data_IF_151635033929
#
_entry.id   IF_151635033929
#
_cell.length_a   1.000
_cell.length_b   1.000
_cell.length_c   1.000
_cell.angle_alpha   90.00
_cell.angle_beta   90.00
_cell.angle_gamma   90.00
#
_symmetry.space_group_name_H-M   'P 1'
#
loop_
_entity.id
_entity.type
_entity.pdbx_description
1 polymer ?
#
# COMPACT_ATOMS: atom_id res chain seq x y z
N UNK A 1 42.01 39.98 19.02
CA UNK A 1 41.48 39.97 17.55
C UNK A 1 42.06 38.29 17.12
N UNK A 2 41.09 37.97 16.25
CA UNK A 2 40.95 36.87 15.67
C UNK A 2 41.60 35.50 16.75
N UNK A 3 40.15 34.61 16.93
CA UNK A 3 40.62 33.11 16.70
C UNK A 3 39.14 32.14 17.20
N UNK A 4 38.43 32.70 17.89
CA UNK A 4 37.12 31.91 18.45
C UNK A 4 36.11 32.39 17.95
N UNK A 5 35.87 33.05 16.81
CA UNK A 5 34.34 33.25 16.29
C UNK A 5 34.41 32.35 14.73
N UNK A 6 35.57 31.23 14.38
CA UNK A 6 35.66 30.50 13.59
C UNK A 6 34.93 29.50 13.09
N UNK A 7 34.69 28.55 14.56
CA UNK A 7 33.72 27.63 15.07
C UNK A 7 32.69 27.07 15.05
N UNK A 8 32.04 28.45 15.07
CA UNK A 8 30.11 28.18 15.45
C UNK A 8 29.95 28.31 13.84
N UNK A 9 30.23 28.87 12.93
CA UNK A 9 29.70 29.08 11.56
C UNK A 9 29.58 27.76 10.57
N UNK A 10 30.16 26.84 10.80
CA UNK A 10 30.34 25.29 9.87
C UNK A 10 29.52 24.23 10.68
N UNK A 11 28.30 24.22 11.67
CA UNK A 11 27.36 23.40 11.93
C UNK A 11 26.19 23.36 11.49
N UNK A 12 25.54 24.90 11.14
CA UNK A 12 24.12 24.97 10.81
C UNK A 12 23.91 24.79 9.13
N UNK A 13 23.92 23.64 8.83
CA UNK A 13 22.72 22.89 7.96
C UNK A 13 23.04 22.04 7.48
N UNK A 14 23.61 20.65 7.69
CA UNK A 14 23.64 19.69 7.11
C UNK A 14 22.20 18.62 7.69
N UNK A 15 20.89 19.17 7.10
CA UNK A 15 19.85 18.68 7.33
C UNK A 15 19.73 17.02 6.61
N UNK A 16 19.74 16.15 7.82
CA UNK A 16 20.07 14.64 7.66
C UNK A 16 18.75 14.44 6.43
N UNK A 17 19.47 14.00 4.99
CA UNK A 17 18.94 13.68 4.13
C UNK A 17 18.39 11.79 3.98
N UNK A 18 18.33 11.08 5.14
CA UNK A 18 17.95 9.81 5.18
C UNK A 18 17.10 9.50 5.10
N UNK A 19 15.81 10.15 5.24
CA UNK A 19 14.52 9.62 4.68
C UNK A 19 14.46 9.64 3.21
N UNK A 20 14.78 10.90 2.89
CA UNK A 20 14.69 10.86 1.24
C UNK A 20 15.40 9.62 0.71
N UNK A 21 16.42 9.15 0.78
CA UNK A 21 17.49 7.85 0.73
C UNK A 21 16.74 6.82 1.01
N UNK A 22 16.38 6.57 1.87
CA UNK A 22 15.49 5.56 1.83
C UNK A 22 14.11 5.38 1.56
N UNK A 23 13.36 6.40 1.01
CA UNK A 23 12.61 6.45 -0.26
C UNK A 23 12.86 6.04 -1.68
N UNK A 24 14.52 6.87 -1.49
CA UNK A 24 14.77 6.34 -3.16
C UNK A 24 14.87 4.68 -3.21
N UNK A 25 15.53 4.38 -2.52
CA UNK A 25 16.01 3.19 -2.33
C UNK A 25 14.77 2.03 -2.31
N UNK A 26 13.52 2.46 -1.49
CA UNK A 26 12.82 1.65 -1.78
C UNK A 26 11.74 1.32 -3.31
N UNK A 27 11.75 3.33 -3.72
CA UNK A 27 11.39 2.87 -5.24
C UNK A 27 12.29 1.91 -5.86
N UNK A 28 13.30 2.20 -5.72
CA UNK A 28 14.29 1.28 -6.67
C UNK A 28 13.98 -0.60 -6.29
N UNK A 29 14.10 -0.23 -5.38
CA UNK A 29 13.81 -2.18 -4.48
C UNK A 29 12.17 -2.01 -5.38
N UNK A 30 11.40 -1.34 -5.18
CA UNK A 30 10.36 -1.98 -5.68
C UNK A 30 10.06 -2.01 -7.06
N UNK A 31 10.50 -1.18 -7.99
CA UNK A 31 11.28 -1.53 -9.63
C UNK A 31 11.71 -3.15 -9.77
N UNK A 32 12.92 -3.63 -9.01
CA UNK A 32 13.67 -4.65 -9.41
C UNK A 32 13.31 -5.69 -8.79
N UNK A 33 12.58 -5.52 -7.62
CA UNK A 33 11.26 -6.46 -7.26
C UNK A 33 9.81 -6.96 -8.04
N UNK A 34 9.62 -5.82 -8.74
CA UNK A 34 8.43 -6.05 -9.46
C UNK A 34 8.90 -7.08 -10.15
N UNK A 35 9.99 -6.70 -10.96
CA UNK A 35 10.48 -6.68 -12.24
C UNK A 35 11.11 -8.69 -11.82
N UNK A 36 11.43 -8.75 -10.64
CA UNK A 36 12.16 -10.20 -10.21
C UNK A 36 10.74 -11.01 -10.00
N UNK A 37 9.84 -10.30 -9.66
CA UNK A 37 8.66 -11.42 -9.59
C UNK A 37 8.10 -11.63 -11.04
N UNK A 38 7.96 -10.68 -12.04
CA UNK A 38 7.68 -11.21 -13.63
C UNK A 38 8.67 -11.98 -13.96
N UNK A 39 10.08 -11.92 -13.83
CA UNK A 39 11.42 -12.29 -14.03
C UNK A 39 11.32 -14.56 -13.68
N UNK A 40 10.73 -14.49 -12.33
CA UNK A 40 10.21 -15.48 -12.01
C UNK A 40 8.85 -16.17 -12.37
N UNK A 41 8.21 -15.76 -12.57
CA UNK A 41 7.19 -15.77 -12.82
C UNK A 41 6.75 -17.16 -13.50
N UNK A 42 7.43 -17.52 -15.21
CA UNK A 42 7.49 -18.24 -15.63
C UNK A 42 7.57 -20.35 -14.67
N UNK A 43 7.99 -20.01 -13.21
CA UNK A 43 8.34 -21.26 -12.63
C UNK A 43 6.95 -21.46 -11.98
N UNK A 44 6.10 -20.82 -12.01
CA UNK A 44 4.50 -20.46 -11.40
C UNK A 44 4.03 -21.94 -12.76
N UNK A 45 4.37 -21.91 -13.58
CA UNK A 45 3.78 -22.81 -14.78
C UNK A 45 3.01 -24.35 -14.01
N UNK A 46 4.11 -25.31 -13.42
CA UNK A 46 3.32 -26.28 -12.57
C UNK A 46 2.20 -25.90 -11.72
N UNK A 47 2.00 -24.40 -10.82
CA UNK A 47 0.50 -24.59 -10.41
C UNK A 47 -0.43 -24.26 -11.04
N UNK A 48 -0.01 -23.51 -11.83
CA UNK A 48 -0.63 -22.49 -13.27
C UNK A 48 -1.53 -23.28 -14.03
N UNK A 49 -0.78 -24.09 -14.28
CA UNK A 49 -1.62 -25.61 -15.69
C UNK A 49 -2.21 -26.32 -14.75
N UNK A 50 -2.27 -26.16 -13.29
CA UNK A 50 -3.66 -26.66 -12.54
C UNK A 50 -4.57 -26.30 -12.22
N UNK A 51 -5.07 -25.22 -12.71
CA UNK A 51 -6.07 -24.08 -12.72
C UNK A 51 -7.55 -24.46 -13.18
N UNK A 52 -8.33 -24.23 -12.96
CA UNK A 52 -9.92 -24.93 -13.34
C UNK A 52 -10.38 -23.61 -14.10
N UNK A 53 -10.84 -23.13 -14.98
CA UNK A 53 -11.44 -21.96 -15.96
C UNK A 53 -12.92 -22.32 -15.92
N UNK A 54 -13.31 -22.65 -14.44
CA UNK A 54 -14.71 -22.69 -14.42
C UNK A 54 -14.93 -21.61 -13.19
N UNK A 55 -16.06 -20.20 -13.46
CA UNK A 55 -16.36 -19.95 -12.57
C UNK A 55 -17.64 -20.33 -11.52
N UNK A 56 -17.53 -20.61 -10.18
CA UNK A 56 -19.02 -21.14 -9.95
C UNK A 56 -19.82 -19.74 -9.01
N UNK A 57 -19.53 -18.50 -9.71
CA UNK A 57 -19.94 -17.26 -8.93
C UNK A 57 -19.44 -16.25 -8.45
N UNK A 58 -19.79 -15.21 -8.29
CA UNK A 58 -19.69 -13.95 -7.96
C UNK A 58 -18.58 -13.88 -6.48
N UNK A 59 -18.61 -14.74 -5.93
CA UNK A 59 -17.24 -14.88 -4.77
C UNK A 59 -16.24 -16.20 -5.57
N UNK A 60 -15.67 -16.42 -6.57
CA UNK A 60 -14.59 -17.03 -6.65
C UNK A 60 -13.64 -16.50 -7.48
N UNK A 61 -12.56 -17.05 -6.71
CA UNK A 61 -11.04 -16.23 -6.92
C UNK A 61 -10.35 -17.15 -8.26
N UNK A 62 -9.88 -16.27 -9.18
CA UNK A 62 -8.94 -17.32 -10.30
C UNK A 62 -7.77 -17.91 -9.77
N UNK A 63 -6.92 -16.96 -8.78
CA UNK A 63 -5.42 -17.35 -8.77
C UNK A 63 -5.33 -18.27 -7.46
N UNK A 64 -6.18 -19.44 -7.39
CA UNK A 64 -6.35 -20.48 -6.31
C UNK A 64 -6.13 -21.45 -6.62
N UNK A 65 -5.48 -22.63 -6.00
CA UNK A 65 -5.38 -23.95 -6.71
C UNK A 65 -6.83 -24.82 -6.21
N UNK A 66 -6.82 -25.88 -6.87
CA UNK A 66 -8.22 -26.03 -7.12
C UNK A 66 -8.21 -26.89 -5.89
N UNK A 67 -7.44 -27.16 -5.20
CA UNK A 67 -7.82 -28.09 -4.09
C UNK A 67 -7.03 -27.52 -2.85
N UNK A 68 -8.04 -27.29 -1.70
CA UNK A 68 -7.51 -26.59 -0.50
C UNK A 68 -6.14 -27.29 0.42
N UNK A 69 -5.05 -27.10 0.65
CA UNK A 69 -4.12 -27.67 1.88
C UNK A 69 -4.15 -27.07 3.29
N UNK A 70 -3.87 -27.82 3.76
CA UNK A 70 -4.09 -27.42 5.72
C UNK A 70 -2.66 -26.92 5.57
N UNK A 71 -2.01 -27.63 5.20
CA UNK A 71 -0.45 -27.06 5.42
C UNK A 71 -0.08 -25.81 5.21
N UNK A 72 -0.28 -25.58 3.39
CA UNK A 72 -0.48 -24.08 2.88
C UNK A 72 -1.63 -23.43 3.54
N UNK A 73 -2.05 -23.20 4.13
CA UNK A 73 -3.58 -22.57 4.85
C UNK A 73 -2.71 -22.10 6.20
N UNK A 74 -2.27 -23.14 6.95
CA UNK A 74 -1.85 -22.87 8.13
C UNK A 74 -0.16 -22.23 7.98
N UNK A 75 0.79 -21.97 6.81
CA UNK A 75 2.01 -21.71 6.56
C UNK A 75 1.42 -20.07 5.98
N UNK A 76 0.22 -19.86 5.35
CA UNK A 76 -0.01 -18.59 4.95
C UNK A 76 -0.41 -17.67 5.82
N UNK A 77 -1.28 -18.09 6.48
CA UNK A 77 -1.87 -17.59 7.68
C UNK A 77 -0.98 -17.20 8.79
N UNK A 78 -0.36 -17.94 8.82
CA UNK A 78 1.64 -17.78 10.19
C UNK A 78 1.93 -16.35 9.35
N UNK A 79 2.28 -16.34 8.27
CA UNK A 79 2.78 -15.13 7.25
C UNK A 79 1.96 -14.21 7.60
N UNK A 80 1.03 -14.11 7.15
CA UNK A 80 -0.17 -13.04 7.67
C UNK A 80 -0.38 -12.73 8.56
N UNK A 81 -0.21 -13.53 10.06
CA UNK A 81 -0.24 -13.06 11.36
C UNK A 81 0.93 -12.24 11.97
N UNK A 82 1.59 -13.09 11.36
CA UNK A 82 3.38 -12.70 12.16
C UNK A 82 3.86 -11.27 11.29
N UNK A 83 3.65 -11.17 9.86
CA UNK A 83 3.48 -9.76 9.06
C UNK A 83 2.58 -8.67 10.21
N UNK A 84 1.27 -9.00 10.59
CA UNK A 84 0.13 -7.96 10.73
C UNK A 84 0.88 -7.60 12.36
N UNK A 85 1.13 -8.46 12.76
CA UNK A 85 1.48 -8.36 14.62
C UNK A 85 2.40 -7.51 14.86
N UNK A 86 3.95 -8.25 13.67
CA UNK A 86 4.89 -7.37 13.87
C UNK A 86 4.90 -5.72 13.08
N UNK A 87 4.02 -5.39 12.26
CA UNK A 87 3.56 -3.52 11.82
C UNK A 87 3.32 -3.23 12.89
N UNK A 88 1.90 -3.87 13.77
CA UNK A 88 0.99 -3.45 14.80
C UNK A 88 1.82 -3.41 16.13
N UNK A 89 2.76 -3.85 16.33
CA UNK A 89 3.71 -3.74 17.53
C UNK A 89 4.95 -2.43 17.31
N UNK A 90 5.39 -2.47 15.90
CA UNK A 90 5.97 -1.47 15.74
C UNK A 90 5.19 -0.01 15.79
N UNK A 91 4.20 -0.10 15.10
CA UNK A 91 2.97 1.31 15.41
C UNK A 91 2.87 1.56 17.11
N UNK A 92 2.50 0.64 17.86
CA UNK A 92 2.57 0.90 19.32
C UNK A 92 3.43 0.97 19.88
N UNK A 93 4.51 0.63 19.60
CA UNK A 93 6.29 1.30 20.05
C UNK A 93 6.48 2.58 19.80
N UNK A 94 5.90 2.96 18.52
CA UNK A 94 5.87 4.37 18.04
C UNK A 94 4.88 5.25 18.28
N UNK A 95 4.05 4.89 18.65
CA UNK A 95 2.63 6.25 19.39
C UNK A 95 2.99 5.68 21.16
N UNK A 96 3.98 5.31 21.53
CA UNK A 96 4.13 5.69 22.90
C UNK A 96 5.72 6.65 22.74
N UNK A 97 6.60 6.40 22.09
CA UNK A 97 8.13 6.98 22.12
C UNK A 97 7.97 8.06 20.84
N UNK A 98 7.33 8.11 20.35
CA UNK A 98 7.67 9.29 18.84
C UNK A 98 6.18 10.41 18.71
N UNK A 99 6.11 10.94 19.88
CA UNK A 99 5.20 11.40 20.12
C UNK A 99 5.18 13.12 19.45
N UNK A 100 6.27 13.63 19.45
CA UNK A 100 6.69 14.16 19.16
C UNK A 100 6.75 14.91 17.80
N UNK A 101 7.19 13.67 17.21
CA UNK A 101 7.22 13.80 15.58
C UNK A 101 5.88 13.62 14.76
N UNK A 102 4.72 13.53 15.71
CA UNK A 102 3.10 13.15 14.74
C UNK A 102 2.87 14.97 14.56
N UNK A 103 3.60 16.07 14.94
CA UNK A 103 3.31 17.24 14.51
C UNK A 103 4.83 17.73 14.10
N UNK A 104 6.39 17.01 14.02
CA UNK A 104 7.11 17.79 13.58
C UNK A 104 7.64 16.55 13.08
N UNK A 105 7.55 16.35 12.04
CA UNK A 105 8.34 15.01 10.87
C UNK A 105 9.45 15.44 10.89
N UNK A 106 10.48 14.02 10.89
CA UNK A 106 11.80 13.95 10.78
C UNK A 106 12.55 14.01 9.34
N UNK A 107 13.66 14.53 8.95
CA UNK A 107 14.65 14.55 7.65
C UNK A 107 15.47 13.06 7.84
N UNK A 108 15.34 12.60 9.14
CA UNK A 108 16.05 11.66 9.54
C UNK A 108 15.26 10.26 9.50
N UNK A 109 15.89 9.18 9.53
CA UNK A 109 15.37 7.42 10.22
C UNK A 109 15.33 7.85 11.40
N UNK A 110 14.36 7.06 11.68
CA UNK A 110 13.86 6.16 13.50
C UNK A 110 14.35 5.17 13.61
N UNK A 111 13.75 4.59 14.68
CA UNK A 111 14.11 3.56 15.06
C UNK A 111 12.97 2.45 14.49
N UNK A 112 12.03 3.26 14.52
CA UNK A 112 10.42 2.81 13.88
C UNK A 112 11.12 2.60 12.29
N UNK A 113 11.53 3.33 11.43
CA UNK A 113 11.73 3.43 10.55
C UNK A 113 12.74 2.05 9.96
N UNK A 114 13.42 2.34 10.07
CA UNK A 114 14.62 1.22 10.42
C UNK A 114 13.58 -0.48 10.63
N UNK A 115 12.89 -0.49 11.69
CA UNK A 115 12.75 -1.86 11.51
C UNK A 115 11.06 -2.33 11.41
N UNK A 116 10.74 -1.30 10.65
CA UNK A 116 9.27 -1.45 9.92
C UNK A 116 10.15 -1.67 7.98
N UNK A 117 11.28 -0.96 7.81
CA UNK A 117 11.73 -1.36 6.21
C UNK A 117 12.06 -2.64 6.41
N UNK A 118 12.64 -3.08 7.49
CA UNK A 118 13.10 -4.72 7.47
C UNK A 118 12.21 -5.76 7.76
N UNK A 119 11.22 -5.84 8.33
CA UNK A 119 10.18 -6.18 8.68
C UNK A 119 9.06 -6.68 7.02
N UNK A 120 9.04 -4.90 6.24
CA UNK A 120 8.39 -5.49 5.61
C UNK A 120 9.50 -5.82 4.15
N UNK A 121 10.28 -5.69 3.77
CA UNK A 121 11.72 -5.85 3.19
C UNK A 121 11.42 -7.93 3.28
N UNK A 122 11.92 -8.04 4.70
CA UNK A 122 11.37 -9.55 4.75
C UNK A 122 10.17 -10.06 4.34
N UNK A 123 8.84 -9.67 4.60
CA UNK A 123 8.18 -10.56 4.07
C UNK A 123 7.57 -9.97 2.87
N UNK A 124 8.01 -9.53 2.19
CA UNK A 124 8.20 -9.14 0.96
C UNK A 124 8.96 -10.51 0.25
N UNK A 125 9.71 -10.83 0.62
CA UNK A 125 10.84 -11.80 -0.08
C UNK A 125 10.40 -12.87 0.49
N UNK A 126 10.08 -13.40 1.44
CA UNK A 126 9.17 -14.28 2.32
C UNK A 126 7.68 -14.76 1.59
N UNK A 127 7.23 -13.99 0.90
CA UNK A 127 6.07 -14.35 0.28
C UNK A 127 6.02 -14.66 -1.48
N UNK A 128 7.60 -14.17 -1.43
CA UNK A 128 7.67 -14.27 -3.15
C UNK A 128 8.01 -16.15 -2.90
N UNK A 129 8.89 -16.41 -1.87
CA UNK A 129 9.02 -17.76 -1.27
C UNK A 129 8.07 -18.68 -1.02
N UNK A 130 7.32 -18.26 -0.55
CA UNK A 130 6.27 -18.63 -0.17
C UNK A 130 5.03 -19.49 -1.53
N UNK A 131 5.08 -17.87 -2.36
CA UNK A 131 3.95 -18.43 -3.16
C UNK A 131 5.02 -19.39 -4.33
N UNK A 132 5.97 -19.39 -4.80
CA UNK A 132 6.88 -20.55 -5.30
C UNK A 132 7.00 -21.82 -4.91
N UNK A 133 6.58 -21.87 -3.15
CA UNK A 133 6.75 -23.35 -2.96
C UNK A 133 5.22 -23.58 -2.85
N UNK A 134 4.41 -23.37 -2.15
CA UNK A 134 3.10 -23.35 -1.96
C UNK A 134 1.89 -22.68 -2.64
N UNK A 135 2.24 -21.66 -4.07
CA UNK A 135 1.14 -21.46 -4.69
C UNK A 135 0.42 -20.53 -3.64
N UNK A 136 -0.39 -20.73 -2.78
CA UNK A 136 -2.32 -20.05 -2.56
C UNK A 136 -1.68 -19.24 -1.46
N UNK A 137 -2.30 -17.72 -1.71
CA UNK A 137 -2.70 -16.71 -0.79
C UNK A 137 -3.71 -16.58 -0.25
N UNK A 138 -4.46 -16.01 0.98
CA UNK A 138 -5.78 -16.19 2.06
C UNK A 138 -7.06 -16.45 0.66
N UNK A 139 -6.94 -16.13 -0.60
CA UNK A 139 -8.31 -15.82 -1.12
C UNK A 139 -8.77 -17.47 -0.91
N UNK A 140 -7.45 -18.20 -0.64
CA UNK A 140 -8.26 -20.01 -0.66
C UNK A 140 -9.32 -20.42 0.60
N UNK A 141 -9.09 -19.07 1.61
CA UNK A 141 -10.00 -19.09 2.75
C UNK A 141 -10.93 -18.11 2.97
N UNK A 142 -10.99 -17.35 2.27
CA UNK A 142 -11.59 -16.37 2.29
C UNK A 142 -12.36 -15.56 1.15
N UNK A 143 -13.39 -14.94 0.78
CA UNK A 143 -14.02 -14.56 -0.18
C UNK A 143 -13.48 -13.31 -0.91
N UNK A 144 -13.31 -13.15 -2.12
CA UNK A 144 -12.37 -11.82 -2.70
C UNK A 144 -12.86 -10.38 -2.07
N UNK A 145 -14.58 -10.18 -2.17
CA UNK A 145 -14.64 -9.09 -1.61
C UNK A 145 -14.48 -8.53 0.10
N UNK A 146 -13.87 -9.20 0.95
CA UNK A 146 -12.81 -8.70 2.00
C UNK A 146 -11.56 -8.21 1.43
N UNK A 147 -10.80 -8.34 0.35
CA UNK A 147 -9.77 -8.28 0.31
C UNK A 147 -9.91 -6.61 -0.42
N UNK A 148 -11.00 -6.90 -1.11
CA UNK A 148 -11.41 -5.41 -2.08
C UNK A 148 -12.20 -4.25 -0.75
N UNK A 149 -13.17 -4.75 -0.12
CA UNK A 149 -13.11 -4.75 1.38
C UNK A 149 -12.63 -3.47 2.20
N UNK A 150 -11.10 -4.24 2.26
CA UNK A 150 -10.25 -3.58 3.06
C UNK A 150 -9.24 -2.27 2.43
N UNK A 151 -9.06 -2.44 1.19
CA UNK A 151 -8.92 -1.52 -0.01
C UNK A 151 -9.94 -0.50 0.44
N UNK A 152 -11.08 -0.79 0.45
CA UNK A 152 -12.45 0.79 0.69
C UNK A 152 -12.35 1.40 1.66
N UNK A 153 -12.22 0.48 2.90
CA UNK A 153 -12.30 1.13 4.18
C UNK A 153 -10.91 1.75 4.09
N UNK A 154 -9.81 1.75 3.57
CA UNK A 154 -8.34 2.46 3.71
C UNK A 154 -8.99 3.89 3.03
N UNK A 155 -9.23 3.68 1.62
CA UNK A 155 -9.58 4.90 1.18
C UNK A 155 -10.62 5.76 1.71
N UNK A 156 -11.37 5.51 1.87
CA UNK A 156 -13.10 6.30 3.22
C UNK A 156 -11.53 6.72 3.75
N UNK A 157 -11.06 6.27 4.57
CA UNK A 157 -9.89 6.87 5.67
C UNK A 157 -9.64 7.92 5.18
N UNK A 158 -8.76 7.86 4.37
CA UNK A 158 -7.74 8.38 3.50
C UNK A 158 -8.57 9.95 3.08
N UNK A 159 -9.43 9.46 2.37
CA UNK A 159 -10.78 10.58 2.06
C UNK A 159 -11.20 11.63 3.21
N UNK A 160 -11.46 10.83 4.42
CA UNK A 160 -11.98 11.48 5.31
C UNK A 160 -10.58 12.50 6.38
N UNK A 161 -9.91 11.68 6.38
CA UNK A 161 -8.38 12.47 7.21
C UNK A 161 -7.80 13.64 5.97
N UNK A 162 -8.19 13.74 4.80
CA UNK A 162 -7.84 14.35 3.68
C UNK A 162 -8.75 16.05 3.47
N UNK A 163 -9.60 15.32 3.45
CA UNK A 163 -11.14 16.08 3.42
C UNK A 163 -10.42 17.78 4.29
N UNK A 164 -10.08 17.98 5.35
CA UNK A 164 -9.55 19.28 5.82
C UNK A 164 -8.59 19.80 4.58
N UNK A 165 -7.58 18.93 4.22
CA UNK A 165 -7.19 19.67 3.33
C UNK A 165 -7.30 19.86 1.81
N UNK A 166 -7.90 19.30 1.32
CA UNK A 166 -8.27 19.21 -0.21
C UNK A 166 -9.63 19.40 -0.54
N UNK A 167 -10.72 19.06 0.67
CA UNK A 167 -12.00 18.90 -0.17
C UNK A 167 -12.60 18.01 -0.45
N UNK A 168 -13.39 17.35 -0.65
CA UNK A 168 -14.20 16.27 -1.07
C UNK A 168 -15.28 15.99 -2.83
N UNK A 169 -15.22 17.41 -2.73
CA UNK A 169 -15.83 17.75 -4.14
C UNK A 169 -15.45 19.37 -4.41
N UNK A 170 -14.34 18.81 -5.82
CA UNK A 170 -14.19 20.59 -6.23
C UNK A 170 -13.46 21.27 -5.22
N UNK A 171 -12.71 20.66 -4.61
CA UNK A 171 -12.06 21.33 -3.43
C UNK A 171 -12.59 21.66 -2.00
N UNK A 172 -14.01 21.67 -2.07
CA UNK A 172 -15.32 22.33 -1.13
C UNK A 172 -14.82 20.63 -0.33
N UNK A 173 -15.21 21.37 1.29
CA UNK A 173 -14.76 20.63 2.55
C UNK A 173 -16.43 20.43 2.92
N UNK A 174 -16.10 18.95 3.10
CA UNK A 174 -17.67 18.84 3.84
C UNK A 174 -17.75 19.15 5.37
N UNK A 175 -18.74 20.33 5.13
CA UNK A 175 -19.22 20.71 6.52
C UNK A 175 -19.57 19.40 8.01
N UNK A 176 -20.36 19.92 8.63
CA UNK A 176 -21.25 19.06 9.55
C UNK A 176 -21.69 17.73 9.03
N UNK A 177 -21.41 16.36 9.43
CA UNK A 177 -20.85 15.91 10.36
C UNK A 177 -19.09 15.90 10.16
N UNK A 178 -18.75 16.35 8.98
CA UNK A 178 -16.85 16.10 8.17
C UNK A 178 -16.06 17.35 9.50
N UNK A 179 -16.18 17.35 10.51
CA UNK A 179 -15.49 18.68 11.76
C UNK A 179 -14.37 18.01 11.54
N UNK A 180 -13.32 19.01 12.07
CA UNK A 180 -11.89 18.95 12.44
C UNK A 180 -11.84 18.08 13.71
N UNK A 181 -12.43 17.43 14.35
CA UNK A 181 -12.35 16.76 15.75
C UNK A 181 -12.61 15.45 14.85
N UNK A 182 -14.02 15.00 13.78
CA UNK A 182 -13.72 13.54 12.91
C UNK A 182 -12.39 13.57 12.42
N UNK A 183 -11.96 14.03 11.54
CA UNK A 183 -11.08 14.07 11.00
C UNK A 183 -9.41 13.70 11.78
N UNK A 184 -9.75 14.55 12.76
CA UNK A 184 -8.30 13.75 13.80
C UNK A 184 -8.54 13.11 14.49
N UNK A 185 -9.52 12.23 14.62
CA UNK A 185 -10.09 10.95 15.75
C UNK A 185 -9.51 10.19 14.27
N UNK A 186 -9.68 10.10 13.23
CA UNK A 186 -9.21 9.46 11.93
C UNK A 186 -7.46 9.57 11.82
N UNK A 187 -7.52 10.54 11.95
CA UNK A 187 -5.61 10.94 11.73
C UNK A 187 -5.07 10.38 12.66
N UNK A 188 -5.84 10.11 14.16
CA UNK A 188 -4.61 9.48 15.33
C UNK A 188 -4.54 8.31 15.40
N UNK A 189 -5.75 7.25 14.38
CA UNK A 189 -5.98 5.82 14.15
C UNK A 189 -5.67 5.05 12.98
N UNK A 190 -5.95 6.05 12.20
CA UNK A 190 -5.50 5.01 10.80
C UNK A 190 -4.22 4.38 10.72
N UNK A 191 -3.50 4.21 11.49
CA UNK A 191 -2.06 3.69 11.23
C UNK A 191 -2.89 1.84 11.26
N UNK A 192 -3.33 1.20 12.16
CA UNK A 192 -3.66 -0.06 12.65
C UNK A 192 -4.72 -0.65 11.76
N UNK A 193 -5.18 0.41 11.16
CA UNK A 193 -6.93 -0.32 10.04
C UNK A 193 -5.93 -0.03 8.62
N UNK A 194 -4.75 0.87 8.20
CA UNK A 194 -4.41 0.65 6.87
C UNK A 194 -3.20 0.25 6.67
N UNK A 195 -2.60 -0.18 8.04
CA UNK A 195 -1.79 -1.55 8.33
C UNK A 195 -2.07 -2.49 7.89
N UNK A 196 -3.54 -2.93 8.83
CA UNK A 196 -4.38 -4.03 8.23
C UNK A 196 -4.60 -4.35 6.72
N UNK A 197 -5.35 -3.42 6.41
CA UNK A 197 -5.79 -3.33 4.97
C UNK A 197 -5.04 -3.65 3.96
N UNK A 198 -3.35 -3.27 4.12
CA UNK A 198 -2.20 -3.65 3.53
C UNK A 198 -1.78 -4.68 3.93
N UNK A 199 -1.84 -5.31 4.88
CA UNK A 199 -0.75 -6.42 4.87
C UNK A 199 -1.69 -7.45 4.77
N UNK A 200 -3.39 -7.58 5.02
CA UNK A 200 -4.36 -8.15 4.60
C UNK A 200 -4.34 -8.61 2.68
N UNK A 201 -4.22 -7.36 2.24
CA UNK A 201 -4.14 -7.32 0.74
C UNK A 201 -3.13 -7.54 0.47
N UNK A 202 -1.87 -7.46 0.76
CA UNK A 202 -0.65 -8.09 0.48
C UNK A 202 -0.79 -9.94 0.18
N UNK A 203 -1.34 -10.47 1.44
CA UNK A 203 -1.13 -11.87 1.68
C UNK A 203 -2.35 -12.36 0.88
N UNK A 204 -3.19 -11.63 0.84
CA UNK A 204 -4.80 -12.30 0.12
C UNK A 204 -4.19 -13.12 -1.20
N UNK A 205 -3.24 -11.90 -2.25
CA UNK A 205 -3.41 -12.49 -3.57
C UNK A 205 -2.04 -13.35 -3.14
N UNK A 206 -1.64 -14.38 -3.97
CA UNK A 206 -0.36 -15.20 -4.60
C UNK A 206 0.20 -14.54 -5.39
N UNK A 207 1.61 -14.12 -4.84
CA UNK A 207 2.81 -13.33 -5.74
C UNK A 207 3.42 -13.96 -7.75
N UNK A 208 2.09 -13.88 -8.26
CA UNK A 208 1.88 -14.05 -9.46
C UNK A 208 2.54 -12.70 -10.51
N UNK A 209 2.67 -13.13 -11.81
CA UNK A 209 2.90 -12.39 -13.11
C UNK A 209 2.28 -12.05 -13.57
N UNK A 210 1.09 -12.49 -13.74
CA UNK A 210 0.30 -11.13 -14.42
C UNK A 210 0.13 -9.53 -14.14
N UNK A 211 -0.09 -9.00 -15.73
CA UNK A 211 -0.09 -7.66 -15.38
C UNK A 211 -1.12 -7.06 -14.29
N UNK A 212 -2.26 -7.64 -14.13
CA UNK A 212 -3.00 -6.80 -13.01
C UNK A 212 -2.82 -7.25 -11.39
N UNK A 213 -1.77 -8.47 -11.51
CA UNK A 213 -1.12 -8.60 -9.57
C UNK A 213 0.01 -7.97 -9.80
N UNK A 214 1.33 -7.85 -10.83
CA UNK A 214 2.17 -7.11 -11.22
C UNK A 214 2.36 -5.80 -10.52
N UNK A 215 1.28 -5.71 -10.78
CA UNK A 215 0.80 -3.95 -11.07
C UNK A 215 0.33 -3.22 -9.47
N UNK A 216 -0.61 -4.65 -8.99
CA UNK A 216 -0.90 -4.60 -7.75
C UNK A 216 0.03 -4.99 -6.23
N UNK A 217 1.11 -5.45 -6.57
CA UNK A 217 2.75 -6.23 -6.00
C UNK A 217 3.49 -4.64 -5.65
N UNK A 218 3.28 -4.03 -7.06
CA UNK A 218 4.17 -3.24 -7.45
C UNK A 218 3.59 -1.75 -6.07
N UNK A 219 2.57 -1.69 -6.70
CA UNK A 219 1.36 -0.68 -5.52
C UNK A 219 1.52 -1.04 -4.10
N UNK A 220 1.59 -1.87 -3.70
CA UNK A 220 1.72 -2.84 -2.63
C UNK A 220 3.19 -2.45 -1.58
N UNK A 221 4.30 -2.32 -2.70
CA UNK A 221 5.52 -1.77 -1.97
C UNK A 221 5.65 -0.54 -2.09
N UNK A 222 5.02 0.46 -3.04
CA UNK A 222 4.72 1.65 -2.45
C UNK A 222 3.93 2.49 -1.23
N UNK A 223 2.59 1.24 -1.10
CA UNK A 223 1.86 1.93 0.02
C UNK A 223 3.05 0.83 1.58
N UNK A 224 3.49 -0.34 1.46
CA UNK A 224 4.87 -0.24 2.60
C UNK A 224 5.91 0.41 2.84
N UNK A 225 6.41 1.59 1.77
CA UNK A 225 7.10 2.47 1.62
C UNK A 225 6.72 3.45 2.64
N UNK A 226 5.53 4.25 2.41
CA UNK A 226 4.41 5.03 3.10
C UNK A 226 4.44 4.69 5.01
N UNK A 227 4.25 3.79 4.63
CA UNK A 227 4.39 3.00 6.25
C UNK A 227 5.25 2.96 7.16
N UNK A 228 5.98 2.79 6.12
CA UNK A 228 7.64 2.40 6.78
C UNK A 228 8.40 3.38 6.89
N UNK A 229 8.03 4.99 6.15
CA UNK A 229 8.73 6.36 6.13
C UNK A 229 7.50 7.05 7.02
N UNK A 230 6.08 6.35 7.70
CA UNK A 230 5.86 7.65 8.82
C UNK A 230 6.84 8.14 10.57
N UNK A 231 6.45 9.29 10.12
CA UNK A 231 7.14 10.23 11.53
C UNK A 231 8.19 10.73 10.11
N UNK A 232 8.49 10.66 9.30
CA UNK A 232 9.06 11.43 8.56
C UNK A 232 8.67 12.59 7.26
N UNK A 233 9.33 13.48 6.98
CA UNK A 233 8.61 14.28 5.83
C UNK A 233 8.36 13.91 4.92
N UNK A 234 8.71 12.50 3.96
CA UNK A 234 8.51 11.53 3.31
C UNK A 234 6.93 11.34 3.03
N UNK A 235 6.29 11.04 4.66
CA UNK A 235 5.23 10.30 4.85
C UNK A 235 4.08 11.75 4.43
N UNK A 236 4.14 12.66 4.39
CA UNK A 236 3.08 13.86 4.60
C UNK A 236 4.01 14.41 3.19
N UNK A 237 4.95 14.08 2.63
CA UNK A 237 4.88 15.39 1.20
C UNK A 237 3.44 14.85 0.43
N UNK A 238 3.33 16.00 -0.51
CA UNK A 238 2.18 15.93 -0.75
C UNK A 238 1.72 15.44 -2.38
N UNK A 239 3.11 15.24 -3.16
CA UNK A 239 3.24 14.81 -4.23
C UNK A 239 3.17 13.05 -4.04
N UNK A 240 4.22 12.92 -3.49
CA UNK A 240 4.15 11.43 -2.80
C UNK A 240 2.85 10.75 -1.99
N UNK A 241 2.04 11.58 -1.73
CA UNK A 241 0.95 11.04 -1.10
C UNK A 241 -0.09 11.10 -2.32
N UNK A 242 -0.19 11.89 -3.09
CA UNK A 242 -1.44 12.07 -4.44
C UNK A 242 -0.55 11.09 -5.16
N UNK A 243 0.90 10.71 -5.29
CA UNK A 243 0.92 9.50 -6.62
C UNK A 243 0.36 8.16 -6.02
N UNK A 244 0.42 7.93 -4.76
CA UNK A 244 0.08 7.07 -4.07
C UNK A 244 -1.76 6.43 -4.37
N UNK A 245 -2.42 8.03 -4.15
CA UNK A 245 -3.64 7.97 -4.44
C UNK A 245 -4.15 7.76 -5.42
N UNK A 246 -3.46 8.73 -6.53
CA UNK A 246 -3.30 7.98 -8.06
C UNK A 246 -3.34 6.74 -8.46
N UNK A 247 -2.27 5.86 -7.77
CA UNK A 247 -1.69 4.59 -8.41
C UNK A 247 -2.70 3.58 -8.54
N UNK A 248 -3.56 3.38 -7.60
CA UNK A 248 -5.08 3.10 -7.21
C UNK A 248 -6.00 2.57 -8.22
N UNK A 249 -5.81 3.89 -9.50
CA UNK A 249 -6.58 4.40 -10.74
C UNK A 249 -5.92 3.67 -11.63
N UNK A 250 -4.49 3.14 -11.69
CA UNK A 250 -3.54 2.25 -12.41
C UNK A 250 -4.13 0.62 -12.14
N UNK A 251 -3.64 0.67 -11.26
CA UNK A 251 -3.30 -0.96 -11.41
C UNK A 251 -5.27 -1.14 -10.84
N UNK A 252 -6.21 -0.37 -10.66
CA UNK A 252 -7.67 -0.55 -11.59
C UNK A 252 -8.22 -1.02 -13.09
N UNK A 253 -7.22 0.19 -13.96
CA UNK A 253 -6.91 0.14 -15.13
C UNK A 253 -6.36 -1.43 -15.52
N UNK A 254 -5.91 -1.70 -14.57
CA UNK A 254 -4.75 -3.12 -15.05
C UNK A 254 -5.63 -4.26 -15.08
N UNK A 255 -6.44 -4.24 -13.83
CA UNK A 255 -7.45 -5.13 -13.16
C UNK A 255 -8.38 -5.31 -14.33
N UNK A 256 -9.08 -4.45 -14.26
CA UNK A 256 -10.30 -4.24 -15.29
C UNK A 256 -10.18 -4.78 -17.09
N UNK A 257 -8.91 -4.76 -17.61
CA UNK A 257 -8.44 -4.59 -18.92
C UNK A 257 -8.33 -6.15 -18.93
N UNK A 258 -7.46 -6.57 -17.82
CA UNK A 258 -7.38 -7.83 -17.87
C UNK A 258 -7.93 -8.74 -17.85
N UNK A 259 -9.11 -8.19 -16.23
CA UNK A 259 -10.40 -9.48 -16.88
C UNK A 259 -11.45 -9.15 -18.06
N UNK A 260 -11.27 -7.60 -18.56
CA UNK A 260 -12.24 -8.07 -19.91
C UNK A 260 -11.94 -8.79 -20.96
N UNK A 261 -10.12 -8.71 -20.82
CA UNK A 261 -9.48 -9.43 -22.46
C UNK A 261 -9.13 -10.83 -22.06
N UNK A 262 -9.20 -11.43 -20.55
CA UNK A 262 -8.37 -12.48 -20.49
C UNK A 262 -9.37 -13.94 -19.92
N UNK A 263 -10.25 -12.85 -19.32
CA UNK A 263 -11.53 -13.97 -18.49
C UNK A 263 -12.41 -14.19 -19.83
N UNK A 264 -12.43 -15.83 -19.95
CA UNK A 264 -13.56 -15.62 -20.64
C UNK A 264 -15.06 -16.07 -20.44
N UNK A 265 -15.59 -15.86 -19.37
CA UNK A 265 -16.20 -15.51 -18.21
C UNK A 265 -16.76 -14.16 -18.64
N UNK A 266 -17.71 -13.78 -19.05
CA UNK A 266 -18.74 -12.86 -18.92
C UNK A 266 -18.99 -12.22 -18.40
N UNK A 267 -17.93 -11.41 -17.47
CA UNK A 267 -18.11 -9.96 -16.67
C UNK A 267 -18.22 -8.80 -17.85
N UNK A 268 -19.51 -8.47 -17.17
CA UNK A 268 -19.80 -7.15 -18.17
C UNK A 268 -18.17 -6.00 -18.00
N UNK A 269 -17.81 -5.20 -19.24
CA UNK A 269 -17.72 -4.24 -19.32
C UNK A 269 -16.78 -3.55 -18.14
N UNK A 270 -15.85 -3.73 -17.11
CA UNK A 270 -16.25 -2.86 -16.46
C UNK A 270 -15.06 -2.19 -15.69
N UNK A 271 -14.30 -1.89 -16.53
CA UNK A 271 -13.31 -1.46 -17.07
C UNK A 271 -13.87 0.92 -17.18
N UNK A 272 -14.79 0.84 -17.92
CA UNK A 272 -15.44 2.20 -18.23
C UNK A 272 -15.87 2.06 -16.82
N UNK A 273 -16.18 1.71 -15.31
CA UNK A 273 -16.71 2.10 -14.09
C UNK A 273 -15.62 2.13 -13.30
N UNK A 274 -14.47 1.43 -12.96
CA UNK A 274 -13.29 1.80 -12.25
C UNK A 274 -12.54 3.39 -13.11
N UNK A 275 -12.29 3.26 -14.84
CA UNK A 275 -11.74 4.29 -15.00
C UNK A 275 -12.01 5.96 -14.73
N UNK A 276 -13.59 5.68 -15.01
CA UNK A 276 -14.66 6.96 -14.68
C UNK A 276 -14.72 6.96 -13.42
N UNK A 277 -14.81 5.80 -12.10
CA UNK A 277 -14.70 6.65 -10.78
C UNK A 277 -12.96 7.14 -10.52
N UNK A 278 -12.13 6.77 -11.13
CA UNK A 278 -11.16 6.97 -10.57
C UNK A 278 -10.58 8.76 -11.29
N UNK A 279 -11.00 8.55 -12.23
CA UNK A 279 -11.11 9.73 -13.08
C UNK A 279 -11.59 10.80 -12.47
N UNK A 280 -12.69 10.41 -12.14
CA UNK A 280 -13.76 11.44 -10.95
C UNK A 280 -12.65 11.87 -9.65
N UNK A 281 -12.60 11.09 -8.96
CA UNK A 281 -11.43 10.93 -7.46
C UNK A 281 -10.97 11.80 -7.66
N UNK A 282 -9.72 11.34 -9.22
CA UNK A 282 -8.71 12.65 -9.43
C UNK A 282 -8.80 14.23 -9.74
N UNK A 283 -9.61 14.14 -10.64
CA UNK A 283 -10.12 15.85 -10.91
C UNK A 283 -11.20 16.27 -10.04
N UNK A 284 -12.61 15.12 -9.41
CA UNK A 284 -13.09 16.46 -8.39
C UNK A 284 -12.03 16.14 -7.03
N UNK A 285 -11.29 15.46 -7.08
CA UNK A 285 -10.84 15.45 -5.20
C UNK A 285 -9.14 15.93 -5.41
N UNK A 286 -8.00 14.62 -5.80
CA UNK A 286 -6.93 14.71 -5.73
C UNK A 286 -6.50 15.61 -6.39
N UNK A 287 -6.65 16.33 -7.47
CA UNK A 287 -5.85 17.39 -8.07
C UNK A 287 -5.84 18.98 -7.05
N UNK A 288 -7.08 18.98 -6.57
CA UNK A 288 -7.22 20.11 -5.44
C UNK A 288 -6.12 19.91 -4.18
N UNK A 289 -5.13 18.69 -4.10
CA UNK A 289 -4.22 18.73 -2.58
C UNK A 289 -3.01 19.74 -3.43
N UNK A 290 -3.20 19.89 -4.55
CA UNK A 290 -1.74 20.64 -5.28
C UNK A 290 -2.74 22.22 -4.92
N UNK A 291 -2.87 22.87 -4.32
CA UNK A 291 -2.97 24.22 -4.36
C UNK A 291 -2.55 24.62 -5.80
N UNK A 292 -3.28 24.84 -6.51
CA UNK A 292 -3.34 25.58 -7.88
C UNK A 292 -3.30 26.85 -7.16
N UNK A 293 -2.57 27.97 -7.29
CA UNK A 293 -2.33 29.42 -7.06
C UNK A 293 -3.10 29.42 -8.67
N UNK A 294 -4.20 30.26 -8.38
CA UNK A 294 -4.53 31.11 -9.12
C UNK A 294 -4.28 32.00 -9.28
#
# INVERSE_FOLDING_TARGET
MSDEDNTESHDASRQSKKAFYAWAGALVFAICFTYLIWALGPLLEPFISTFIEQDPGADYYYWQLPTRDFMTMFIVWSFYLAHQFSIWGAIFWAQRNLTELKTKPTTSLTRYNWFTLLINGAFIILHLVQTHIWFDGLAQDVPIWTSQGSVIIMLVLILIIENPRRGLFMGRKLGKPMTAQVSGFFRRNHQYVIAWALVYTFWFHPMTYDPQLLTGFFYMFLLFTQVSLAYTVVHVNRGWVVLLESFVGVHAFFVAVYNTLMTPISSSDMWPMFASGFAFMFVFTYMYAFKVRR
#
